data_IF_557466493285
#
_entry.id   IF_557466493285
#
_cell.length_a   1.000
_cell.length_b   1.000
_cell.length_c   1.000
_cell.angle_alpha   90.00
_cell.angle_beta   90.00
_cell.angle_gamma   90.00
#
_symmetry.space_group_name_H-M   'P 1'
#
loop_
_entity.id
_entity.type
_entity.pdbx_description
1 polymer ?
#
# COMPACT_ATOMS: atom_id res chain seq x y z
N UNK A 1 -30.03 21.12 -6.46
CA UNK A 1 -29.28 20.38 -7.67
C UNK A 1 -28.47 18.95 -7.04
N UNK A 2 -28.41 18.16 -7.82
CA UNK A 2 -28.58 16.70 -7.62
C UNK A 2 -27.10 16.58 -6.80
N UNK A 3 -27.75 15.57 -5.66
CA UNK A 3 -26.44 14.93 -4.76
C UNK A 3 -26.22 13.78 -5.59
N UNK A 4 -24.87 14.08 -5.83
CA UNK A 4 -23.85 13.63 -6.38
C UNK A 4 -22.73 12.72 -5.69
N UNK A 5 -23.27 12.04 -4.93
CA UNK A 5 -22.44 10.39 -4.50
C UNK A 5 -21.97 10.35 -5.41
N UNK A 6 -20.85 10.35 -5.35
CA UNK A 6 -19.58 10.26 -6.35
C UNK A 6 -19.69 7.89 -6.37
N UNK A 7 -20.21 7.28 -7.07
CA UNK A 7 -20.33 6.52 -6.74
C UNK A 7 -18.74 5.67 -6.61
N UNK A 8 -18.76 4.67 -5.54
CA UNK A 8 -17.66 4.43 -5.27
C UNK A 8 -17.06 3.12 -6.17
N UNK A 9 -16.12 3.76 -6.94
CA UNK A 9 -15.19 2.81 -7.88
C UNK A 9 -14.91 1.16 -7.11
N UNK A 10 -15.20 0.19 -8.18
CA UNK A 10 -14.03 -0.93 -7.65
C UNK A 10 -12.91 -1.19 -8.08
N UNK A 11 -11.67 -1.23 -7.26
CA UNK A 11 -10.55 -1.30 -7.45
C UNK A 11 -10.29 -3.09 -7.08
N UNK A 12 -10.28 -3.66 -8.13
CA UNK A 12 -9.39 -4.97 -7.91
C UNK A 12 -7.55 -5.19 -7.49
N UNK A 13 -7.02 -5.54 -6.64
CA UNK A 13 -5.63 -5.24 -6.48
C UNK A 13 -5.47 -7.26 -6.15
N UNK A 14 -4.11 -7.14 -6.77
CA UNK A 14 -3.74 -8.78 -6.41
C UNK A 14 -2.53 -8.23 -5.48
N UNK A 15 -2.61 -9.31 -4.47
CA UNK A 15 -1.67 -9.51 -2.91
C UNK A 15 -0.95 -10.96 -3.17
N UNK A 16 -0.05 -11.25 -2.70
CA UNK A 16 0.51 -12.29 -2.56
C UNK A 16 -0.22 -12.68 -0.83
N UNK A 17 -0.13 -14.10 -0.48
CA UNK A 17 -0.62 -14.10 0.32
C UNK A 17 -0.26 -13.72 1.74
N UNK A 18 0.91 -13.39 1.78
CA UNK A 18 1.78 -12.79 3.11
C UNK A 18 1.19 -11.04 3.01
N UNK A 19 1.21 -10.55 2.06
CA UNK A 19 0.36 -9.33 2.47
C UNK A 19 -0.91 -9.36 1.95
N UNK A 20 -1.79 -10.32 2.15
CA UNK A 20 -3.03 -10.65 2.45
C UNK A 20 -3.54 -10.46 3.62
N UNK A 21 -2.75 -11.64 4.29
CA UNK A 21 -2.26 -11.73 5.52
C UNK A 21 -2.25 -10.45 6.66
N UNK A 22 -1.10 -9.47 6.40
CA UNK A 22 -0.43 -8.76 6.91
C UNK A 22 -1.40 -7.64 6.46
N UNK A 23 -3.00 -7.15 5.77
CA UNK A 23 -3.59 -6.41 5.27
C UNK A 23 -4.43 -6.67 7.03
N UNK A 24 -5.26 -8.10 6.70
CA UNK A 24 -6.37 -9.11 7.67
C UNK A 24 -5.78 -8.53 8.82
N UNK A 25 -4.53 -8.55 9.19
CA UNK A 25 -4.25 -8.36 10.65
C UNK A 25 -4.34 -6.76 11.02
N UNK A 26 -4.01 -6.25 10.15
CA UNK A 26 -4.11 -4.93 10.55
C UNK A 26 -5.46 -4.12 10.87
N UNK A 27 -6.24 -5.04 10.06
CA UNK A 27 -8.07 -4.76 9.69
C UNK A 27 -8.44 -4.78 11.45
N UNK A 28 -7.59 -5.99 11.76
CA UNK A 28 -8.58 -6.29 13.15
C UNK A 28 -8.08 -5.37 14.35
N UNK A 29 -6.35 -5.23 14.47
CA UNK A 29 -6.02 -4.23 15.08
C UNK A 29 -6.27 -3.34 15.26
N UNK A 30 -6.72 -2.36 14.25
CA UNK A 30 -7.17 -1.55 13.80
C UNK A 30 -8.95 -1.25 14.13
N UNK A 31 -9.54 -2.61 14.33
CA UNK A 31 -11.14 -2.65 14.77
C UNK A 31 -11.70 -2.54 13.51
N UNK A 32 -11.41 -2.54 12.43
CA UNK A 32 -11.84 -2.34 10.95
C UNK A 32 -12.75 -3.02 10.54
N UNK A 33 -14.27 -2.58 9.97
CA UNK A 33 -15.40 -3.49 10.28
C UNK A 33 -15.36 -4.05 8.62
N UNK A 34 -14.46 -3.71 7.42
CA UNK A 34 -14.41 -4.56 6.15
C UNK A 34 -12.50 -4.35 5.80
N UNK A 35 -12.34 -5.14 4.95
CA UNK A 35 -11.17 -4.62 4.02
C UNK A 35 -10.98 -3.66 3.46
N UNK A 36 -12.17 -3.13 2.68
CA UNK A 36 -12.43 -2.19 1.76
C UNK A 36 -12.33 -1.00 2.71
N UNK A 37 -12.53 -0.97 4.50
CA UNK A 37 -12.58 0.41 5.34
C UNK A 37 -10.84 0.09 5.29
N UNK A 38 -10.15 -1.13 5.73
CA UNK A 38 -8.60 -1.32 5.63
C UNK A 38 -7.86 -0.60 4.34
N UNK A 39 -8.14 -0.75 3.25
CA UNK A 39 -7.50 -0.52 2.09
C UNK A 39 -7.63 0.70 2.01
N UNK A 40 -8.97 1.38 2.34
CA UNK A 40 -8.88 2.96 2.37
C UNK A 40 -8.26 3.63 2.74
N UNK A 41 -8.42 3.64 4.37
CA UNK A 41 -7.72 4.25 5.45
C UNK A 41 -5.58 3.44 5.18
N UNK A 42 -5.87 2.62 4.74
CA UNK A 42 -4.16 2.54 3.99
C UNK A 42 -3.99 3.83 3.03
N UNK A 43 -5.00 4.02 2.15
CA UNK A 43 -4.57 4.79 0.63
C UNK A 43 -4.69 6.26 1.72
N UNK A 44 -5.64 6.66 2.70
CA UNK A 44 -6.09 7.97 3.63
C UNK A 44 -4.45 8.12 4.20
N UNK A 45 -3.89 7.68 4.33
CA UNK A 45 -2.63 7.36 5.44
C UNK A 45 -1.33 7.77 4.62
N UNK A 46 -1.09 7.01 3.19
CA UNK A 46 -0.53 6.95 2.40
C UNK A 46 -0.23 8.33 1.82
N UNK A 47 -1.71 8.45 1.13
CA UNK A 47 -2.02 10.18 0.59
C UNK A 47 -1.34 11.10 1.59
N UNK A 48 -1.68 11.21 2.91
CA UNK A 48 -0.87 12.24 3.63
C UNK A 48 0.08 11.63 4.41
N UNK A 49 0.80 10.92 4.72
CA UNK A 49 2.38 10.33 4.74
C UNK A 49 3.48 11.79 3.74
N UNK A 50 4.35 12.55 4.40
CA UNK A 50 4.78 12.87 3.83
C UNK A 50 6.22 12.73 3.40
N UNK A 51 6.71 12.61 1.95
CA UNK A 51 7.63 11.52 1.44
C UNK A 51 7.22 10.87 0.40
N UNK A 52 5.98 10.24 0.03
CA UNK A 52 5.40 9.80 -1.47
C UNK A 52 5.99 9.78 -2.50
N UNK A 53 7.15 9.88 -2.66
CA UNK A 53 7.92 9.51 -3.90
C UNK A 53 6.80 9.72 -5.04
N UNK A 54 6.81 10.67 -6.00
CA UNK A 54 5.84 10.52 -6.72
C UNK A 54 6.30 9.38 -7.77
N UNK A 55 5.76 8.31 -7.92
CA UNK A 55 6.75 7.37 -8.53
C UNK A 55 6.66 7.57 -10.34
N UNK A 56 8.64 7.73 -10.27
CA UNK A 56 8.56 8.50 -11.35
C UNK A 56 8.55 7.65 -12.60
N UNK A 57 7.69 8.21 -13.41
CA UNK A 57 7.21 7.66 -14.49
C UNK A 57 7.93 6.14 -14.99
N UNK A 58 7.39 5.16 -14.71
CA UNK A 58 8.52 3.26 -14.56
C UNK A 58 8.51 2.79 -13.36
N UNK A 59 8.44 3.42 -12.48
CA UNK A 59 7.95 2.08 -11.23
C UNK A 59 7.26 1.15 -11.61
N UNK A 60 7.22 -0.14 -11.56
CA UNK A 60 6.63 -1.17 -11.25
C UNK A 60 5.89 -1.68 -10.36
N UNK A 61 4.50 -1.90 -10.47
CA UNK A 61 3.72 -2.09 -9.53
C UNK A 61 4.18 -3.05 -8.65
N UNK A 62 5.28 -4.00 -9.23
CA UNK A 62 6.04 -4.85 -7.99
C UNK A 62 6.79 -4.75 -7.14
N UNK A 63 7.33 -3.59 -7.32
CA UNK A 63 8.13 -2.81 -6.58
C UNK A 63 7.55 -2.12 -4.67
N UNK A 64 6.13 -1.76 -5.08
CA UNK A 64 5.47 -1.31 -3.90
C UNK A 64 4.95 -2.22 -2.71
N UNK A 65 5.75 -3.15 -2.41
CA UNK A 65 5.14 -4.68 -1.29
C UNK A 65 4.81 -4.04 -0.27
N UNK A 66 3.78 -4.36 0.26
CA UNK A 66 3.04 -3.56 1.70
C UNK A 66 4.18 -4.38 3.20
N UNK A 67 5.05 -5.11 2.61
CA UNK A 67 5.97 -5.96 3.62
C UNK A 67 7.43 -5.90 3.22
N UNK A 68 7.55 -4.41 3.90
CA UNK A 68 9.48 -4.29 3.51
C UNK A 68 9.70 -4.28 5.06
N UNK A 69 9.73 -5.49 5.68
CA UNK A 69 10.05 -5.30 6.95
C UNK A 69 11.55 -6.17 6.93
N UNK A 70 12.62 -5.31 6.92
CA UNK A 70 14.11 -5.64 6.95
C UNK A 70 14.81 -6.01 6.10
N UNK A 71 15.08 -5.13 4.85
CA UNK A 71 15.40 -5.41 3.56
C UNK A 71 16.29 -3.80 2.89
N UNK A 72 16.36 -3.03 3.82
CA UNK A 72 17.24 -1.68 3.78
C UNK A 72 18.25 -2.11 4.71
N UNK A 73 19.09 -3.36 4.98
CA UNK A 73 20.14 -4.12 5.60
C UNK A 73 20.91 -5.19 4.78
N UNK A 74 21.33 -5.11 3.49
CA UNK A 74 21.82 -5.94 3.09
C UNK A 74 22.71 -5.30 2.01
N UNK A 75 23.51 -4.34 1.91
CA UNK A 75 25.40 -4.19 1.29
C UNK A 75 25.10 -3.52 -0.28
N UNK A 76 25.37 -2.72 0.17
CA UNK A 76 26.09 -1.36 -0.77
C UNK A 76 27.53 -2.30 -0.43
N UNK A 77 27.51 -3.08 -1.55
CA UNK A 77 29.50 -3.60 -2.02
C UNK A 77 30.14 -2.69 -3.48
N UNK A 78 30.83 -1.61 -2.72
CA UNK A 78 31.30 -0.75 -4.13
C UNK A 78 31.87 -1.61 -5.23
N UNK A 79 31.42 -1.12 -6.51
CA UNK A 79 31.92 -2.40 -7.83
C UNK A 79 33.26 -1.56 -7.61
N UNK A 80 34.59 -2.70 -7.61
CA UNK A 80 35.76 -2.31 -7.82
C UNK A 80 35.90 -3.19 -9.28
N UNK A 81 35.89 -2.46 -10.35
CA UNK A 81 36.34 -2.67 -11.89
C UNK A 81 37.14 -1.53 -12.29
#
# INVERSE_FOLDING_TARGET
>A
MADNLERPERLQVMLNEEEFAALDTWRFDKRMPSRAAAVRELLRRGLAAEGFLHADSGTRSGDFGLLNGEQHARKTKPSEG
#
